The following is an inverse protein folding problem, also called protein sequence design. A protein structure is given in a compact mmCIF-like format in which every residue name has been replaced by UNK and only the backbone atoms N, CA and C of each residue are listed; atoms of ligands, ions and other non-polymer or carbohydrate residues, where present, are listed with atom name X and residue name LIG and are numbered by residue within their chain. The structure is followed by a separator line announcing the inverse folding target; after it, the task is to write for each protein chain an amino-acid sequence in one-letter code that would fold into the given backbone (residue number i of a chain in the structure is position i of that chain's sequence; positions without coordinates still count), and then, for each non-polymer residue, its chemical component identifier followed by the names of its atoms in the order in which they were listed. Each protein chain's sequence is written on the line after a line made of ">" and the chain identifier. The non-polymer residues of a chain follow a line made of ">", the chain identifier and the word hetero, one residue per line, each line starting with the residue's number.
data_IF_578225906682
#
_entry.id   IF_578225906682
#
_cell.length_a   1.000
_cell.length_b   1.000
_cell.length_c   1.000
_cell.angle_alpha   90.00
_cell.angle_beta   90.00
_cell.angle_gamma   90.00
#
_symmetry.space_group_name_H-M   'P 1'
#
loop_
_entity.id
_entity.type
_entity.pdbx_description
1 polymer ?
#
# COMPACT_ATOMS: atom_id res chain seq x y z
N UNK A 1 28.38 -20.32 14.78
CA UNK A 1 27.07 -19.69 14.92
C UNK A 1 26.81 -19.01 13.90
N UNK A 2 25.70 -19.93 12.92
CA UNK A 2 25.40 -18.43 12.13
C UNK A 2 24.04 -17.98 12.89
N UNK A 3 23.88 -16.68 12.84
CA UNK A 3 22.43 -16.04 13.30
C UNK A 3 21.79 -15.73 12.33
N UNK A 4 20.73 -16.55 12.77
CA UNK A 4 19.58 -16.28 11.77
C UNK A 4 19.10 -15.32 12.12
N UNK A 5 19.21 -13.72 11.17
CA UNK A 5 18.20 -12.69 11.44
C UNK A 5 16.89 -12.98 10.85
N UNK A 6 16.24 -12.82 12.14
CA UNK A 6 14.88 -13.38 12.07
C UNK A 6 13.95 -12.29 10.76
N UNK A 7 14.41 -10.90 10.71
CA UNK A 7 14.68 -10.21 9.96
C UNK A 7 14.10 -10.48 8.30
N UNK A 8 14.91 -11.62 7.88
CA UNK A 8 14.95 -11.62 6.53
C UNK A 8 14.68 -12.83 5.99
N UNK A 9 13.42 -13.42 6.85
CA UNK A 9 11.77 -13.91 6.94
C UNK A 9 10.79 -12.99 6.69
N UNK A 10 10.61 -11.97 6.94
CA UNK A 10 9.14 -11.01 7.21
C UNK A 10 8.59 -11.32 6.00
N UNK A 11 7.40 -12.27 5.76
CA UNK A 11 7.00 -12.20 4.81
C UNK A 11 6.32 -11.19 4.01
N UNK A 12 6.13 -10.86 2.82
CA UNK A 12 5.77 -9.90 1.68
C UNK A 12 3.96 -9.67 2.04
N UNK A 13 3.64 -8.75 2.55
CA UNK A 13 2.41 -8.45 2.40
C UNK A 13 1.62 -7.22 1.36
N UNK A 14 1.25 -7.41 0.70
CA UNK A 14 0.52 -6.92 -0.96
C UNK A 14 -0.93 -6.45 -0.37
N UNK A 15 -1.22 -5.12 -0.10
CA UNK A 15 -2.15 -4.36 -0.11
C UNK A 15 -2.61 -3.79 -1.11
N UNK A 16 -3.86 -4.45 -2.19
CA UNK A 16 -4.37 -4.01 -3.46
C UNK A 16 -5.76 -3.08 -2.19
N UNK A 17 -5.61 -1.90 -3.60
CA UNK A 17 -6.58 -0.33 -3.02
C UNK A 17 -7.23 -0.34 -4.64
N UNK A 18 -8.58 -0.46 -4.77
CA UNK A 18 -8.96 -0.16 -5.95
C UNK A 18 -9.64 1.25 -6.05
N UNK A 19 -9.48 2.20 -6.94
CA UNK A 19 -9.53 3.06 -6.97
C UNK A 19 -11.06 3.50 -7.69
N UNK A 20 -11.77 4.58 -7.71
CA UNK A 20 -12.49 4.68 -8.35
C UNK A 20 -13.70 6.01 -7.90
N UNK A 21 -13.26 7.12 -8.51
CA UNK A 21 -13.66 8.28 -8.18
C UNK A 21 -14.01 9.17 -6.81
N UNK A 22 -12.46 8.41 -5.85
CA UNK A 22 -12.70 9.24 -4.70
C UNK A 22 -11.23 10.13 -3.99
N UNK A 23 -11.00 11.00 -5.22
CA UNK A 23 -10.09 12.14 -5.13
C UNK A 23 -10.45 12.70 -3.24
N UNK A 24 -10.95 12.61 -3.05
CA UNK A 24 -11.56 13.74 -1.41
C UNK A 24 -10.89 12.81 -0.51
N UNK A 25 -10.49 11.58 -0.42
CA UNK A 25 -9.95 10.45 0.37
C UNK A 25 -9.39 9.92 0.13
N UNK A 26 -8.46 9.83 -1.11
CA UNK A 26 -7.35 9.29 -1.41
C UNK A 26 -5.70 9.62 -0.69
N UNK A 27 -5.63 10.48 -0.73
CA UNK A 27 -4.76 11.32 -0.25
C UNK A 27 -4.14 10.35 1.53
N UNK A 28 -6.08 11.27 2.11
CA UNK A 28 -5.44 10.19 3.45
C UNK A 28 -5.63 8.54 3.79
N UNK A 29 -6.08 7.57 2.59
CA UNK A 29 -5.82 6.78 2.58
C UNK A 29 -4.40 6.11 2.26
N UNK A 30 -3.86 6.52 1.27
CA UNK A 30 -2.42 6.73 0.89
C UNK A 30 -1.22 6.67 2.06
N UNK A 31 -1.60 8.09 3.01
CA UNK A 31 -0.77 8.00 4.16
C UNK A 31 -0.94 7.65 5.21
N UNK A 32 -2.60 6.84 5.45
CA UNK A 32 -2.59 5.44 6.24
C UNK A 32 -1.90 4.06 5.95
N UNK A 33 -1.64 4.10 4.73
CA UNK A 33 -1.28 2.37 4.43
C UNK A 33 0.09 2.51 4.31
N UNK A 34 0.95 4.17 3.94
CA UNK A 34 2.15 4.07 3.95
C UNK A 34 3.02 4.12 5.30
N UNK A 35 1.89 4.55 6.30
CA UNK A 35 2.64 4.68 7.68
C UNK A 35 2.59 3.00 8.33
N UNK A 36 2.61 2.83 8.05
CA UNK A 36 2.66 1.13 8.52
C UNK A 36 3.73 0.54 8.96
N UNK A 37 3.34 -0.07 10.61
CA UNK A 37 4.56 -0.58 11.09
C UNK A 37 5.68 -1.34 10.61
N UNK A 38 4.56 -2.47 9.96
CA UNK A 38 5.57 -3.53 8.90
C UNK A 38 5.68 -3.00 7.79
N UNK A 39 7.08 -3.46 7.55
CA UNK A 39 7.78 -2.76 6.37
C UNK A 39 8.15 -3.42 5.20
N UNK A 40 8.16 -4.67 5.08
CA UNK A 40 7.95 -5.99 3.98
C UNK A 40 6.89 -5.86 3.31
N UNK A 41 5.72 -4.21 2.75
CA UNK A 41 5.00 -4.47 2.49
C UNK A 41 5.27 -3.49 0.48
N UNK A 42 3.91 -4.22 0.22
CA UNK A 42 3.82 -3.66 -1.71
C UNK A 42 2.37 -3.03 -1.58
N UNK A 43 2.21 -2.00 -2.02
CA UNK A 43 1.14 -1.23 -2.05
C UNK A 43 0.53 -1.11 -4.00
N UNK A 44 -0.33 -1.81 -4.18
CA UNK A 44 -1.08 -1.74 -5.81
C UNK A 44 -2.22 -0.88 -5.74
N UNK A 45 -2.28 0.09 -6.09
CA UNK A 45 -3.38 0.96 -6.58
C UNK A 45 -3.63 0.41 -7.76
N UNK A 46 -5.10 0.25 -7.74
CA UNK A 46 -5.71 -0.33 -9.16
C UNK A 46 -7.01 0.50 -9.34
N UNK A 47 -6.91 1.45 -10.74
CA UNK A 47 -7.69 2.34 -11.02
C UNK A 47 -8.73 1.29 -12.28
N UNK A 48 -10.33 1.82 -11.26
CA UNK A 48 -11.32 1.23 -11.93
C UNK A 48 -11.74 2.04 -12.35
N UNK A 49 -11.33 2.45 -13.45
CA UNK A 49 -11.63 3.89 -14.41
C UNK A 49 -12.22 4.64 -14.13
N UNK A 50 -11.56 5.69 -12.73
CA UNK A 50 -11.86 7.25 -12.69
C UNK A 50 -12.22 7.72 -13.42
N UNK A 51 -13.04 8.75 -13.15
CA UNK A 51 -12.84 9.90 -14.13
C UNK A 51 -13.12 11.25 -13.29
N UNK A 52 -12.43 11.17 -11.83
CA UNK A 52 -11.64 12.01 -11.75
C UNK A 52 -10.50 12.45 -11.20
N UNK A 53 -9.75 13.06 -10.36
CA UNK A 53 -8.28 13.48 -10.47
C UNK A 53 -7.82 12.40 -8.91
N UNK A 54 -8.45 11.95 -9.27
CA UNK A 54 -7.75 10.14 -7.75
C UNK A 54 -6.40 9.31 -8.42
N UNK A 55 -5.75 9.72 -9.42
CA UNK A 55 -4.55 9.35 -9.81
C UNK A 55 -3.97 10.32 -10.94
N UNK A 56 -4.28 11.40 -11.07
CA UNK A 56 -3.48 12.92 -11.34
C UNK A 56 -2.31 13.18 -9.89
#
# INVERSE_FOLDING_TARGET
>A
MNKINLTDNLPLISVVLPVYNVENYLEKCLNSVVRQTYKNIEIIIVNDGSLDSSID
#
